data_IF_145500801062
#
_entry.id   IF_145500801062
#
_cell.length_a   1.000
_cell.length_b   1.000
_cell.length_c   1.000
_cell.angle_alpha   90.00
_cell.angle_beta   90.00
_cell.angle_gamma   90.00
#
_symmetry.space_group_name_H-M   'P 1'
#
loop_
_entity.id
_entity.type
_entity.pdbx_description
1 polymer ?
#
# COMPACT_ATOMS: atom_id res chain seq x y z
N UNK A 1 12.42 -2.24 12.62
CA UNK A 1 12.98 -1.52 10.92
C UNK A 1 11.27 -1.68 10.42
N UNK A 2 10.93 -0.19 10.02
CA UNK A 2 9.96 0.21 9.48
C UNK A 2 8.77 -0.70 8.77
N UNK A 3 7.85 -0.57 8.14
CA UNK A 3 7.13 -1.19 7.80
C UNK A 3 7.12 -1.08 6.14
N UNK A 4 8.13 -0.33 5.59
CA UNK A 4 8.91 0.12 4.04
C UNK A 4 9.40 -0.90 3.54
N UNK A 5 9.67 -1.90 3.67
CA UNK A 5 10.44 -2.54 3.22
C UNK A 5 9.72 -4.32 2.86
N UNK A 6 8.46 -4.30 3.43
CA UNK A 6 7.41 -5.23 3.75
C UNK A 6 7.79 -6.53 1.78
N UNK A 7 7.84 -5.60 0.97
CA UNK A 7 7.51 -5.85 -0.56
C UNK A 7 8.83 -5.93 -1.26
N UNK A 8 10.02 -5.58 -0.61
CA UNK A 8 11.23 -5.84 -1.03
C UNK A 8 12.24 -7.11 -0.41
N UNK A 9 12.83 -8.03 -1.45
CA UNK A 9 12.89 -9.30 -1.36
C UNK A 9 15.14 -8.52 -1.08
N UNK A 10 15.32 -8.43 -2.01
CA UNK A 10 16.85 -8.18 -2.21
C UNK A 10 17.25 -6.48 -2.56
N UNK A 11 16.65 -5.27 -1.71
CA UNK A 11 16.83 -3.94 -1.69
C UNK A 11 18.84 -3.59 -1.70
N UNK A 12 19.42 -3.27 -3.29
CA UNK A 12 20.68 -2.87 -3.28
C UNK A 12 20.83 -1.75 -4.05
N UNK A 13 22.18 -0.96 -3.00
CA UNK A 13 22.27 0.58 -3.86
C UNK A 13 22.42 0.18 -5.51
N UNK A 14 21.83 1.50 -5.98
CA UNK A 14 21.57 1.61 -7.40
C UNK A 14 23.30 2.14 -7.77
N UNK A 15 24.16 1.46 -8.79
CA UNK A 15 25.08 2.15 -9.13
C UNK A 15 25.13 2.01 -10.77
N UNK A 16 26.16 2.29 -11.56
CA UNK A 16 26.35 2.49 -13.00
C UNK A 16 27.52 1.33 -13.26
N UNK A 17 28.10 0.87 -12.37
CA UNK A 17 28.99 -0.66 -13.00
C UNK A 17 27.97 -1.77 -12.75
N UNK A 18 27.31 -2.05 -11.82
CA UNK A 18 26.19 -2.94 -11.47
C UNK A 18 24.71 -3.16 -12.18
N UNK A 19 24.40 -1.55 -12.70
CA UNK A 19 23.56 -1.53 -13.22
C UNK A 19 23.23 -0.49 -14.52
N UNK A 20 24.39 -0.13 -14.89
CA UNK A 20 24.25 0.21 -16.75
C UNK A 20 23.65 0.28 -17.65
N UNK A 21 23.57 -1.01 -17.31
CA UNK A 21 22.56 -2.33 -18.68
C UNK A 21 21.15 -2.15 -19.01
N UNK A 22 21.28 -2.13 -17.53
CA UNK A 22 19.85 -2.27 -17.25
C UNK A 22 18.73 -1.48 -17.78
N UNK A 23 17.29 -2.31 -17.50
CA UNK A 23 16.37 -1.36 -18.34
C UNK A 23 15.46 -2.00 -17.22
N UNK A 24 13.87 -1.29 -17.40
CA UNK A 24 12.99 -1.49 -16.48
C UNK A 24 11.64 -1.44 -16.92
N UNK A 25 10.45 -2.27 -16.70
CA UNK A 25 9.12 -1.99 -17.27
C UNK A 25 8.01 -2.02 -16.15
N UNK A 26 7.75 -1.34 -15.38
CA UNK A 26 6.75 -0.49 -14.46
C UNK A 26 5.13 -0.37 -14.36
N UNK A 27 4.57 -0.96 -13.96
CA UNK A 27 2.87 -0.68 -13.53
C UNK A 27 2.34 -1.32 -14.32
N UNK A 28 2.79 -2.57 -14.77
CA UNK A 28 1.97 -3.47 -15.32
C UNK A 28 1.76 -4.62 -14.64
N UNK A 29 2.77 -5.29 -13.96
CA UNK A 29 2.45 -6.44 -13.17
C UNK A 29 2.64 -5.44 -11.50
N UNK A 30 1.45 -6.49 -11.02
CA UNK A 30 1.31 -5.84 -9.37
C UNK A 30 1.73 -7.18 -8.79
N UNK A 31 1.94 -8.41 -8.84
CA UNK A 31 2.30 -9.87 -8.38
C UNK A 31 3.45 -9.93 -7.15
N UNK A 32 3.93 -8.98 -6.91
CA UNK A 32 4.51 -8.34 -5.74
C UNK A 32 3.68 -8.06 -4.67
N UNK A 33 2.50 -7.58 -4.92
CA UNK A 33 1.33 -7.37 -3.96
C UNK A 33 0.34 -8.25 -3.45
N UNK A 34 0.34 -9.25 -4.64
CA UNK A 34 -0.63 -10.44 -4.20
C UNK A 34 -0.81 -10.50 -2.49
N UNK A 35 0.03 -10.52 -1.85
CA UNK A 35 -0.07 -11.47 -0.60
C UNK A 35 -0.20 -10.15 0.20
N UNK A 36 -0.33 -8.97 0.22
CA UNK A 36 -0.60 -8.20 1.18
C UNK A 36 -2.14 -7.33 1.42
N UNK A 37 -2.40 -7.77 2.15
CA UNK A 37 -4.16 -7.39 2.70
C UNK A 37 -4.29 -6.13 2.89
N UNK A 38 -3.00 -5.22 3.58
CA UNK A 38 -2.72 -3.97 3.40
C UNK A 38 -1.77 -3.20 3.38
N UNK A 39 -1.47 -1.89 3.18
CA UNK A 39 0.00 -0.88 2.94
C UNK A 39 -0.12 0.05 3.18
N UNK A 40 0.71 0.44 3.81
CA UNK A 40 1.09 2.66 3.90
C UNK A 40 0.69 3.71 3.01
N UNK A 41 -0.46 3.99 3.60
CA UNK A 41 -1.07 5.20 3.03
C UNK A 41 -0.65 6.69 3.87
N UNK A 42 -0.06 7.14 2.58
CA UNK A 42 0.98 8.41 2.70
C UNK A 42 -0.47 9.74 2.80
N UNK A 43 -0.71 10.74 3.96
CA UNK A 43 -1.78 11.77 4.34
C UNK A 43 -2.02 12.61 3.14
N UNK A 44 -0.93 12.67 2.30
CA UNK A 44 -1.34 13.35 0.79
C UNK A 44 -2.24 12.60 -0.25
N UNK A 45 -2.64 11.35 0.00
CA UNK A 45 -3.34 10.13 -0.39
C UNK A 45 -4.72 10.38 -0.05
N UNK A 46 -5.10 10.68 1.28
CA UNK A 46 -6.05 10.56 1.40
C UNK A 46 -7.30 10.58 0.76
N UNK A 47 -7.61 11.59 -0.14
CA UNK A 47 -8.46 11.85 -0.91
C UNK A 47 -8.68 10.89 -2.27
N UNK A 48 -7.85 10.93 -2.78
CA UNK A 48 -7.98 10.19 -3.75
C UNK A 48 -8.40 8.76 -3.15
N UNK A 49 -7.63 8.11 -2.05
CA UNK A 49 -7.48 6.75 -1.57
C UNK A 49 -9.07 6.53 -1.53
N UNK A 50 -9.42 7.51 -0.24
CA UNK A 50 -11.14 6.92 0.31
C UNK A 50 -11.91 7.22 -0.44
N UNK A 51 -11.64 7.53 -2.05
CA UNK A 51 -12.79 6.85 -3.20
C UNK A 51 -12.98 5.12 -2.85
N UNK A 52 -12.37 4.48 -2.60
CA UNK A 52 -12.11 2.90 -3.04
C UNK A 52 -11.79 2.34 -1.85
N UNK A 53 -10.72 2.69 -1.14
CA UNK A 53 -9.84 1.87 0.39
C UNK A 53 -10.96 2.48 1.15
N UNK A 54 -10.70 1.92 2.60
CA UNK A 54 -11.02 1.91 4.16
C UNK A 54 -9.50 2.19 4.20
N UNK A 55 -9.55 3.22 5.00
CA UNK A 55 -7.77 4.28 5.64
C UNK A 55 -8.34 3.85 7.00
N UNK A 56 -7.20 2.70 7.29
CA UNK A 56 -6.97 2.41 9.37
C UNK A 56 -5.71 3.15 9.50
N UNK A 57 -5.92 3.06 10.84
CA UNK A 57 -4.38 3.15 11.54
C UNK A 57 -3.88 1.97 12.06
N UNK A 58 -2.81 1.35 11.47
CA UNK A 58 -2.19 0.39 11.57
C UNK A 58 -0.83 0.37 12.92
N UNK A 59 -0.25 -0.50 13.70
CA UNK A 59 0.53 -0.19 14.63
C UNK A 59 0.33 -0.01 15.68
N UNK A 60 1.38 0.17 16.91
CA UNK A 60 1.31 0.43 18.34
C UNK A 60 2.29 1.43 18.62
N UNK A 61 1.91 2.31 19.39
CA UNK A 61 3.03 3.60 20.28
C UNK A 61 3.09 4.46 19.11
N UNK A 62 4.40 4.40 19.37
CA UNK A 62 4.98 5.85 17.73
C UNK A 62 5.22 5.29 16.79
N UNK A 63 4.97 3.64 16.17
CA UNK A 63 4.74 2.62 14.96
C UNK A 63 3.25 2.88 14.38
N UNK A 64 2.50 3.76 14.76
CA UNK A 64 1.03 4.63 14.47
C UNK A 64 1.61 4.62 13.13
N UNK A 65 0.47 4.35 12.30
CA UNK A 65 1.27 4.83 10.43
C UNK A 65 -0.33 4.67 9.66
N UNK A 66 -1.08 5.57 9.16
CA UNK A 66 -2.18 5.30 8.24
C UNK A 66 -1.53 4.30 6.97
N UNK A 67 -2.75 3.06 7.43
CA UNK A 67 -2.85 2.13 5.89
C UNK A 67 -4.13 1.96 5.35
N UNK A 68 -4.05 1.62 4.14
CA UNK A 68 -5.42 1.11 3.44
C UNK A 68 -5.38 0.01 3.30
N UNK A 69 -6.45 -0.67 3.36
CA UNK A 69 -7.11 -2.22 3.45
C UNK A 69 -7.21 -2.49 2.10
N UNK A 70 -6.19 -3.69 1.65
CA UNK A 70 -6.63 -4.37 0.37
C UNK A 70 -7.16 -5.41 0.48
N UNK A 71 -7.53 -6.62 1.50
CA UNK A 71 -8.05 -7.49 1.71
C UNK A 71 -8.47 -7.94 2.85
N UNK A 72 -9.80 -8.78 2.81
CA UNK A 72 -10.37 -9.11 4.29
C UNK A 72 -9.61 -10.37 5.11
N UNK A 73 -8.31 -10.58 4.58
CA UNK A 73 -7.86 -12.00 4.98
C UNK A 73 -6.42 -11.96 4.79
N UNK A 74 -6.01 -12.09 5.82
CA UNK A 74 -4.14 -12.56 5.82
C UNK A 74 -3.69 -13.01 4.20
N UNK A 75 -2.74 -12.11 3.37
CA UNK A 75 -2.21 -12.72 2.55
C UNK A 75 -3.02 -12.50 1.14
N UNK A 76 -3.67 -11.76 1.17
CA UNK A 76 -4.81 -11.84 -0.27
C UNK A 76 -4.98 -10.59 -0.21
N UNK A 77 -4.88 -9.81 -1.55
CA UNK A 77 -5.09 -8.47 -2.07
C UNK A 77 -5.79 -8.61 -2.79
N UNK A 78 -7.49 -8.24 -3.13
CA UNK A 78 -8.32 -8.35 -3.96
C UNK A 78 -8.18 -7.76 -5.06
N UNK A 79 -7.15 -6.72 -4.99
CA UNK A 79 -6.99 -5.68 -6.21
C UNK A 79 -6.14 -5.80 -7.08
N UNK A 80 -5.30 -6.87 -7.06
CA UNK A 80 -4.37 -7.67 -8.15
C UNK A 80 -5.28 -9.05 -8.89
N UNK A 81 -5.55 -8.62 -10.14
CA UNK A 81 -6.19 -9.73 -10.69
C UNK A 81 -5.15 -10.73 -11.40
N UNK A 82 -6.47 -12.12 -11.58
CA UNK A 82 -5.27 -13.03 -12.08
C UNK A 82 -4.21 -12.78 -13.30
N UNK A 83 -4.34 -12.07 -14.25
CA UNK A 83 -3.22 -11.51 -14.82
C UNK A 83 -2.47 -10.44 -14.51
N UNK A 84 -2.34 -10.61 -12.93
CA UNK A 84 -1.52 -9.34 -12.06
C UNK A 84 -1.69 -7.76 -12.27
N UNK A 85 -2.65 -7.82 -13.11
CA UNK A 85 -2.79 -6.28 -12.84
C UNK A 85 -3.34 -5.35 -11.94
N UNK A 86 -3.65 -4.38 -11.94
CA UNK A 86 -4.27 -3.98 -10.58
C UNK A 86 -6.00 -3.22 -11.39
N UNK A 87 -6.57 -3.92 -10.35
CA UNK A 87 -7.81 -3.99 -10.53
C UNK A 87 -8.34 -2.85 -10.01
N UNK A 88 -7.81 -1.29 -9.17
CA UNK A 88 -8.76 -0.36 -8.51
C UNK A 88 -8.19 0.61 -9.62
N UNK A 89 -9.10 2.06 -9.00
CA UNK A 89 -8.49 3.07 -9.60
C UNK A 89 -7.87 3.79 -9.03
N UNK A 90 -7.31 3.89 -7.85
CA UNK A 90 -6.18 4.13 -7.44
C UNK A 90 -4.99 3.12 -7.04
N UNK A 91 -3.84 3.47 -7.28
CA UNK A 91 -2.43 2.77 -6.75
C UNK A 91 -1.98 3.24 -5.58
N UNK A 92 -1.74 3.08 -4.45
CA UNK A 92 -1.11 3.77 -3.13
C UNK A 92 0.41 3.92 -3.73
N UNK A 93 0.98 5.27 -3.28
CA UNK A 93 1.94 5.63 -3.73
C UNK A 93 3.35 4.30 -3.02
N UNK A 94 3.02 3.84 -1.69
CA UNK A 94 3.85 2.57 -1.79
C UNK A 94 3.94 1.44 -2.88
N UNK A 95 3.02 1.08 -3.04
CA UNK A 95 3.18 0.29 -4.01
C UNK A 95 3.56 0.96 -5.77
N UNK A 96 3.21 2.07 -5.96
CA UNK A 96 3.89 3.21 -7.52
C UNK A 96 5.35 2.77 -7.02
N UNK A 97 6.19 3.02 -5.81
CA UNK A 97 7.54 3.38 -5.92
C UNK A 97 8.25 2.10 -5.81
N UNK A 98 7.53 0.66 -5.96
CA UNK A 98 8.50 -0.81 -6.33
C UNK A 98 8.90 -0.61 -7.45
N UNK A 99 10.23 -1.04 -7.59
CA UNK A 99 10.90 -1.56 -7.01
C UNK A 99 11.68 -0.63 -6.39
N UNK A 100 11.61 0.78 -6.59
CA UNK A 100 12.66 1.61 -6.08
C UNK A 100 12.29 1.94 -4.67
N UNK A 101 13.77 2.25 -3.69
CA UNK A 101 13.57 2.40 -2.18
C UNK A 101 14.92 3.32 -1.65
N UNK A 102 14.29 3.97 -0.96
CA UNK A 102 15.72 4.72 -0.23
C UNK A 102 16.15 3.85 1.07
N UNK A 103 17.38 3.35 1.27
CA UNK A 103 17.73 3.30 2.30
C UNK A 103 18.57 4.82 3.19
N UNK A 104 18.59 4.93 4.41
CA UNK A 104 19.14 5.54 5.20
C UNK A 104 20.13 5.07 6.02
N UNK A 105 20.82 6.10 5.79
CA UNK A 105 22.69 5.41 6.56
C UNK A 105 22.50 5.29 7.69
N UNK A 106 23.27 4.76 8.58
CA UNK A 106 23.61 4.49 9.89
C UNK A 106 23.53 5.97 10.70
N UNK A 107 24.19 7.21 10.47
CA UNK A 107 24.18 8.59 10.99
C UNK A 107 22.73 9.27 10.67
N UNK A 108 22.00 8.91 9.66
CA UNK A 108 20.63 8.89 9.49
C UNK A 108 21.15 10.12 8.58
N UNK A 109 22.01 10.49 8.10
CA UNK A 109 22.34 12.10 7.40
C UNK A 109 22.14 11.59 5.45
N UNK A 110 22.33 10.61 5.30
CA UNK A 110 21.85 10.44 3.56
C UNK A 110 21.30 8.94 3.47
N UNK A 111 20.48 9.88 2.07
CA UNK A 111 19.57 8.74 1.71
C UNK A 111 19.98 8.04 0.34
N UNK A 112 20.35 6.94 -0.24
CA UNK A 112 20.56 5.99 -1.40
C UNK A 112 19.74 5.44 -1.70
N UNK A 113 19.65 5.80 -3.50
CA UNK A 113 18.60 4.92 -3.89
C UNK A 113 19.01 3.29 -3.98
N UNK A 114 18.11 2.67 -3.15
CA UNK A 114 17.97 1.18 -3.99
C UNK A 114 17.33 0.99 -4.13
N UNK A 115 17.59 -0.59 -5.32
CA UNK A 115 16.43 -1.29 -6.00
C UNK A 115 16.21 -2.30 -5.59
N UNK A 116 14.86 -3.54 -5.74
CA UNK A 116 15.17 -4.66 -5.23
C UNK A 116 15.56 -5.37 -6.85
N UNK A 117 16.41 -6.10 -6.75
CA UNK A 117 17.30 -6.59 -8.26
C UNK A 117 16.40 -8.07 -8.72
N UNK A 118 15.59 -8.53 -7.50
CA UNK A 118 14.65 -9.60 -7.60
C UNK A 118 12.98 -9.29 -8.57
N UNK A 119 12.96 -8.29 -8.64
CA UNK A 119 11.74 -7.67 -9.19
C UNK A 119 12.14 -8.39 -11.09
N UNK A 120 10.79 -8.67 -11.19
CA UNK A 120 10.85 -9.51 -12.65
C UNK A 120 10.65 -8.37 -14.24
N UNK A 121 10.62 -7.26 -13.13
CA UNK A 121 10.40 -6.25 -14.16
C UNK A 121 11.81 -5.93 -15.05
N UNK A 122 12.85 -6.10 -14.12
CA UNK A 122 14.46 -5.85 -14.35
C UNK A 122 14.75 -6.65 -15.88
N UNK A 123 15.18 -6.41 -16.76
CA UNK A 123 16.43 -6.97 -18.00
C UNK A 123 17.35 -5.72 -18.28
N UNK A 124 18.35 -6.70 -19.54
CA UNK A 124 19.39 -6.12 -20.25
C UNK A 124 18.93 -6.57 -21.74
N UNK A 125 17.81 -6.42 -21.87
CA UNK A 125 17.42 -6.26 -23.24
C UNK A 125 17.16 -4.98 -23.92
N UNK A 126 16.91 -3.99 -23.35
CA UNK A 126 16.62 -2.81 -23.78
C UNK A 126 15.18 -2.74 -23.42
N UNK A 127 14.17 -3.03 -22.71
CA UNK A 127 12.88 -3.31 -22.75
C UNK A 127 12.45 -2.77 -21.90
N UNK A 128 11.86 -1.63 -22.11
CA UNK A 128 11.34 -0.14 -21.07
C UNK A 128 12.14 0.83 -21.06
N UNK A 129 12.18 1.10 -19.62
CA UNK A 129 12.92 2.36 -19.12
C UNK A 129 14.43 2.24 -19.21
N UNK A 130 15.22 2.67 -19.77
CA UNK A 130 16.86 2.26 -19.09
C UNK A 130 16.96 3.11 -17.80
N UNK A 131 17.93 3.08 -17.25
CA UNK A 131 18.49 3.54 -15.46
C UNK A 131 19.34 4.50 -16.19
N UNK A 132 20.15 4.39 -17.07
CA UNK A 132 21.60 5.07 -17.14
C UNK A 132 21.65 5.34 -18.82
N UNK A 133 22.38 6.00 -19.40
CA UNK A 133 22.48 6.28 -20.40
C UNK A 133 24.16 5.95 -21.16
N UNK A 134 24.14 5.75 -22.38
CA UNK A 134 25.64 5.25 -22.67
C UNK A 134 26.77 6.18 -22.22
N UNK A 135 27.08 6.92 -21.65
CA UNK A 135 28.07 7.88 -20.96
C UNK A 135 27.56 6.96 -19.28
N UNK A 136 26.82 6.69 -18.95
CA UNK A 136 26.91 5.75 -17.49
C UNK A 136 25.95 7.22 -16.53
N UNK A 137 25.40 8.69 -17.31
CA UNK A 137 24.60 9.17 -16.37
C UNK A 137 23.22 8.86 -16.36
N UNK A 138 22.43 9.28 -15.01
CA UNK A 138 21.22 8.77 -14.90
C UNK A 138 20.49 9.02 -16.51
N UNK A 139 19.49 8.25 -16.58
CA UNK A 139 18.46 9.37 -17.31
C UNK A 139 17.18 9.70 -16.99
N UNK A 140 16.48 10.22 -17.22
CA UNK A 140 15.39 11.24 -17.31
C UNK A 140 14.41 10.34 -16.55
N UNK A 141 14.32 8.69 -16.83
CA UNK A 141 13.28 8.20 -16.04
C UNK A 141 14.04 7.92 -14.73
N UNK A 142 15.02 7.53 -14.52
CA UNK A 142 15.98 7.43 -13.08
C UNK A 142 16.12 8.99 -12.02
N UNK A 143 15.77 10.11 -12.93
CA UNK A 143 15.92 11.64 -11.88
C UNK A 143 14.48 11.37 -12.06
N UNK A 144 13.33 10.85 -12.79
CA UNK A 144 12.17 10.81 -12.14
C UNK A 144 12.03 9.74 -10.97
N UNK A 145 12.09 8.73 -10.89
CA UNK A 145 12.58 7.66 -9.67
C UNK A 145 12.91 8.71 -8.31
N UNK A 146 14.34 9.49 -8.56
CA UNK A 146 14.70 9.86 -7.81
C UNK A 146 13.73 10.95 -7.03
N UNK A 147 13.11 11.67 -7.80
CA UNK A 147 12.50 12.77 -7.05
C UNK A 147 11.07 12.21 -6.59
N UNK A 148 10.37 11.37 -7.06
CA UNK A 148 9.25 10.57 -6.44
C UNK A 148 9.56 9.87 -5.62
N UNK A 149 10.45 9.41 -5.15
CA UNK A 149 11.07 8.70 -3.85
C UNK A 149 11.58 9.37 -2.66
N UNK A 150 12.15 11.13 -3.08
CA UNK A 150 12.38 12.08 -2.21
C UNK A 150 10.96 12.32 -1.52
N UNK A 151 10.05 12.72 -2.85
CA UNK A 151 8.96 13.55 -2.45
C UNK A 151 8.05 12.61 -1.69
N UNK A 152 7.99 11.39 -1.65
CA UNK A 152 7.01 10.21 -1.01
C UNK A 152 8.03 10.60 0.80
N UNK A 153 9.80 10.24 0.71
CA UNK A 153 10.09 10.58 2.38
C UNK A 153 9.59 11.69 2.67
N UNK A 154 9.13 12.82 2.11
CA UNK A 154 8.88 14.07 2.73
C UNK A 154 7.70 13.96 2.87
N UNK A 155 6.89 13.30 2.35
CA UNK A 155 5.14 13.06 2.56
C UNK A 155 4.98 12.11 3.98
N UNK A 156 6.34 10.58 3.64
CA UNK A 156 5.78 9.93 5.16
C UNK A 156 6.37 10.74 6.07
N UNK A 157 7.00 11.25 6.90
CA UNK A 157 7.93 12.01 7.22
C UNK A 157 5.98 12.80 8.00
N UNK A 158 5.44 14.14 7.14
CA UNK A 158 4.39 14.85 7.27
C UNK A 158 3.08 13.77 7.70
N UNK A 159 3.05 12.19 7.15
CA UNK A 159 2.42 11.57 7.39
C UNK A 159 2.33 11.07 9.20
N UNK A 160 3.54 10.60 9.56
CA UNK A 160 4.09 10.18 10.40
C UNK A 160 3.78 11.16 11.82
N UNK A 161 4.11 12.70 11.89
CA UNK A 161 3.43 13.70 12.41
C UNK A 161 2.56 14.26 12.66
N UNK A 162 1.24 13.77 11.99
CA UNK A 162 -0.10 13.56 11.29
C UNK A 162 -0.94 12.23 12.65
N UNK A 163 0.00 11.55 12.28
CA UNK A 163 -0.29 10.46 13.09
C UNK A 163 -0.40 10.51 14.76
N UNK A 164 0.81 11.34 14.83
CA UNK A 164 1.56 10.92 16.31
C UNK A 164 0.31 12.33 16.69
N UNK A 165 0.20 13.53 15.93
CA UNK A 165 -0.49 14.40 16.70
C UNK A 165 -1.97 13.78 16.64
N UNK A 166 -2.46 13.05 16.28
CA UNK A 166 -3.78 12.41 16.82
C UNK A 166 -3.79 11.42 17.63
N UNK A 167 -2.80 10.84 18.26
CA UNK A 167 -2.21 10.32 19.30
C UNK A 167 -2.27 11.01 20.41
N UNK A 168 -1.66 12.23 20.22
CA UNK A 168 -1.11 13.17 21.42
C UNK A 168 -2.43 13.78 22.01
N UNK A 169 -3.65 13.82 20.87
CA UNK A 169 -5.01 14.54 21.15
C UNK A 169 -6.02 12.94 21.37
N UNK A 170 -5.21 12.34 22.01
CA UNK A 170 -5.74 10.76 21.90
C UNK A 170 -6.86 10.54 21.43
N UNK A 171 -7.27 10.91 19.91
CA UNK A 171 -8.20 10.97 19.26
C UNK A 171 -8.46 9.35 18.69
N UNK A 172 -7.38 8.20 18.67
CA UNK A 172 -7.38 7.40 18.17
C UNK A 172 -7.92 6.06 19.27
N UNK A 173 -9.22 5.44 18.50
CA UNK A 173 -9.53 3.85 19.24
C UNK A 173 -9.21 2.87 18.22
N UNK A 174 -9.02 1.12 19.36
CA UNK A 174 -8.96 0.05 18.89
C UNK A 174 -10.57 0.05 18.16
N UNK A 175 -10.46 -0.58 16.84
CA UNK A 175 -11.53 -0.72 15.90
C UNK A 175 -11.38 -2.37 15.69
N UNK A 176 -12.62 -3.20 15.27
CA UNK A 176 -12.94 -3.71 14.59
C UNK A 176 -13.88 -3.92 13.93
N UNK A 177 -13.71 -4.35 12.49
CA UNK A 177 -15.06 -5.07 11.82
C UNK A 177 -15.18 -6.41 11.34
N UNK A 178 -16.43 -6.61 11.36
CA UNK A 178 -16.78 -7.69 11.41
C UNK A 178 -18.01 -7.52 9.57
N UNK A 179 -17.73 -8.74 8.99
CA UNK A 179 -18.80 -8.95 7.79
C UNK A 179 -19.41 -10.54 7.73
N UNK A 180 -20.35 -10.80 7.09
CA UNK A 180 -20.79 -11.56 6.88
C UNK A 180 -20.64 -11.86 5.00
N UNK A 181 -19.91 -12.78 4.55
CA UNK A 181 -19.18 -13.14 3.74
C UNK A 181 -20.47 -13.85 2.72
N UNK A 182 -20.67 -13.65 1.12
CA UNK A 182 -21.84 -14.29 0.63
C UNK A 182 -21.79 -15.90 0.98
N UNK A 183 -20.69 -16.55 0.93
CA UNK A 183 -20.42 -17.60 1.15
C UNK A 183 -21.26 -18.41 3.00
N UNK A 184 -21.85 -17.43 3.72
CA UNK A 184 -22.46 -17.40 4.63
C UNK A 184 -20.95 -17.61 5.94
N UNK A 185 -20.01 -17.07 5.56
CA UNK A 185 -18.89 -17.32 6.42
C UNK A 185 -18.88 -16.13 7.14
N UNK A 186 -18.20 -15.79 8.26
CA UNK A 186 -17.79 -14.49 8.84
C UNK A 186 -16.11 -14.35 8.99
N UNK A 187 -16.14 -13.16 8.62
CA UNK A 187 -14.84 -12.95 8.57
C UNK A 187 -14.98 -11.23 9.45
N UNK A 188 -13.42 -11.22 10.26
CA UNK A 188 -13.14 -10.31 10.87
C UNK A 188 -11.95 -9.62 10.89
N UNK A 189 -12.06 -8.12 10.57
CA UNK A 189 -10.89 -7.54 10.59
C UNK A 189 -10.34 -6.64 11.85
N UNK A 190 -9.40 -7.08 12.57
CA UNK A 190 -9.69 -6.50 13.96
C UNK A 190 -7.77 -5.66 13.95
N UNK A 191 -7.19 -5.38 14.85
CA UNK A 191 -6.05 -5.42 15.28
C UNK A 191 -5.72 -3.61 14.54
N UNK A 192 -6.50 -2.90 14.25
CA UNK A 192 -6.15 -1.44 13.93
C UNK A 192 -7.03 -0.63 14.79
N UNK A 193 -6.77 0.88 14.54
CA UNK A 193 -7.49 1.95 15.04
C UNK A 193 -7.78 2.69 14.06
N UNK A 194 -8.86 3.25 14.79
CA UNK A 194 -10.17 4.55 13.82
C UNK A 194 -9.76 6.05 14.87
N UNK A 195 -10.57 7.05 13.88
CA UNK A 195 -10.55 8.09 14.82
C UNK A 195 -12.16 8.39 15.31
N UNK A 196 -12.17 8.21 17.04
CA UNK A 196 -13.32 8.71 17.14
C UNK A 196 -13.91 9.97 16.72
N UNK A 197 -15.29 9.86 16.20
CA UNK A 197 -15.65 10.99 15.91
C UNK A 197 -16.10 12.02 16.78
N UNK A 198 -16.51 11.52 18.00
CA UNK A 198 -16.89 12.00 19.11
C UNK A 198 -15.98 13.39 20.07
N UNK A 199 -14.38 12.42 20.46
CA UNK A 199 -13.48 12.84 20.55
C UNK A 199 -12.84 14.31 19.65
N UNK A 200 -12.99 14.40 18.68
CA UNK A 200 -13.15 14.35 17.82
C UNK A 200 -13.90 16.12 17.48
N UNK A 201 -14.62 15.86 17.75
CA UNK A 201 -16.04 16.81 18.31
C UNK A 201 -16.00 17.77 19.36
N UNK A 202 -15.91 17.01 20.45
CA UNK A 202 -14.70 17.72 21.38
C UNK A 202 -13.74 18.09 22.03
N UNK A 203 -13.19 18.47 20.44
CA UNK A 203 -11.89 19.58 20.95
C UNK A 203 -11.96 21.28 20.77
N UNK A 204 -11.11 21.17 21.82
CA UNK A 204 -11.33 22.69 21.79
C UNK A 204 -11.26 23.37 20.62
N UNK A 205 -11.92 24.90 20.49
CA UNK A 205 -11.93 25.46 19.32
C UNK A 205 -11.18 25.83 18.80
N UNK A 206 -9.81 25.87 19.66
CA UNK A 206 -8.35 26.69 18.97
C UNK A 206 -8.25 25.86 18.28
N UNK A 207 -7.76 24.43 19.27
CA UNK A 207 -7.33 22.69 18.20
C UNK A 207 -7.91 22.44 16.98
N UNK A 208 -9.63 22.69 17.30
CA UNK A 208 -10.04 22.47 15.65
C UNK A 208 -9.37 23.30 14.68
N UNK A 209 -9.73 24.87 15.09
CA UNK A 209 -9.40 25.68 14.29
C UNK A 209 -7.78 25.82 13.65
N UNK A 210 -7.10 25.42 14.33
CA UNK A 210 -5.30 25.17 13.78
C UNK A 210 -5.57 23.40 13.24
N UNK A 211 -6.36 22.77 13.19
CA UNK A 211 -6.70 21.25 13.24
C UNK A 211 -7.02 21.67 11.05
N UNK A 212 -8.21 22.74 11.45
CA UNK A 212 -8.37 23.20 10.11
C UNK A 212 -7.36 24.28 9.14
N UNK A 213 -6.44 24.91 10.01
CA UNK A 213 -5.37 25.59 8.83
C UNK A 213 -3.98 24.82 8.62
N UNK A 214 -4.31 23.48 9.22
CA UNK A 214 -3.07 22.37 8.63
C UNK A 214 -3.76 21.41 7.69
N UNK A 215 -4.94 21.56 7.20
CA UNK A 215 -5.74 20.68 6.75
C UNK A 215 -5.81 19.10 7.67
N UNK A 216 -5.28 18.97 8.49
CA UNK A 216 -6.02 17.94 9.35
C UNK A 216 -7.00 17.72 9.86
N UNK A 217 -7.87 18.43 9.73
CA UNK A 217 -9.18 18.36 9.73
C UNK A 217 -10.03 17.59 9.23
N UNK A 218 -9.76 18.08 7.82
CA UNK A 218 -10.05 17.50 6.47
C UNK A 218 -9.66 15.75 6.37
N UNK A 219 -8.61 15.97 6.80
CA UNK A 219 -7.84 14.03 7.10
C UNK A 219 -8.75 13.18 7.65
N UNK A 220 -8.94 13.97 9.02
CA UNK A 220 -9.98 13.14 9.70
C UNK A 220 -11.32 13.07 9.17
N UNK A 221 -11.71 13.77 8.76
CA UNK A 221 -13.17 13.39 8.25
C UNK A 221 -13.12 13.04 7.04
N UNK A 222 -12.18 12.93 5.86
CA UNK A 222 -11.76 11.89 4.79
C UNK A 222 -11.83 10.32 5.58
N UNK A 223 -10.95 10.04 6.15
CA UNK A 223 -10.26 9.07 6.69
C UNK A 223 -12.07 8.28 7.76
N UNK A 224 -12.67 9.49 8.19
CA UNK A 224 -14.12 8.72 8.89
C UNK A 224 -15.11 8.17 7.42
N UNK A 225 -15.37 8.93 6.69
CA UNK A 225 -16.26 8.51 5.53
C UNK A 225 -15.16 7.61 4.51
N UNK A 226 -14.03 7.16 4.70
CA UNK A 226 -13.42 6.07 4.15
C UNK A 226 -13.88 4.53 4.66
N UNK A 227 -14.21 5.13 5.78
CA UNK A 227 -14.41 3.54 6.37
C UNK A 227 -15.76 2.77 5.89
N UNK A 228 -16.67 3.61 5.59
CA UNK A 228 -17.47 3.04 4.45
C UNK A 228 -16.95 2.02 2.93
N UNK A 229 -15.88 2.04 2.85
CA UNK A 229 -15.57 1.49 2.08
C UNK A 229 -15.48 -0.34 2.52
N UNK A 230 -15.47 -0.30 3.27
CA UNK A 230 -15.27 -1.91 4.31
C UNK A 230 -16.56 -2.73 3.56
N UNK A 231 -17.58 -2.47 3.81
CA UNK A 231 -18.62 -3.24 3.10
C UNK A 231 -18.30 -3.72 1.54
N UNK A 232 -17.78 -2.30 0.74
CA UNK A 232 -17.74 -2.78 -0.94
C UNK A 232 -16.39 -4.24 -0.87
N UNK A 233 -15.97 -3.80 -0.06
CA UNK A 233 -14.17 -4.72 -0.33
C UNK A 233 -14.36 -5.57 0.07
N UNK A 234 -15.83 -6.34 1.39
CA UNK A 234 -15.67 -7.89 1.71
C UNK A 234 -16.68 -8.19 0.36
N UNK A 235 -17.38 -7.85 -0.22
CA UNK A 235 -18.18 -8.12 -1.42
C UNK A 235 -16.85 -8.60 -2.48
N UNK A 236 -16.01 -7.73 -2.59
CA UNK A 236 -15.27 -7.86 -4.19
C UNK A 236 -14.69 -9.42 -3.72
N UNK A 237 -13.62 -9.23 -2.64
CA UNK A 237 -13.11 -10.68 -1.80
C UNK A 237 -14.15 -11.75 -2.69
N UNK A 238 -15.08 -11.78 -2.20
CA UNK A 238 -16.07 -13.12 -2.83
C UNK A 238 -16.01 -13.07 -3.93
N UNK A 239 -16.16 -11.98 -4.90
CA UNK A 239 -16.52 -12.25 -6.33
C UNK A 239 -14.73 -12.92 -7.20
N UNK A 240 -14.09 -12.61 -6.13
CA UNK A 240 -12.92 -13.24 -6.57
C UNK A 240 -12.72 -14.51 -6.41
N UNK A 241 -12.61 -14.87 -5.13
CA UNK A 241 -13.15 -16.23 -4.62
C UNK A 241 -13.63 -17.54 -5.60
N UNK A 242 -14.73 -16.89 -6.22
CA UNK A 242 -16.08 -17.41 -6.68
C UNK A 242 -15.47 -17.69 -8.15
N UNK A 243 -14.70 -16.80 -8.51
CA UNK A 243 -14.20 -17.12 -10.16
C UNK A 243 -13.12 -17.64 -10.05
N UNK A 244 -12.30 -18.27 -8.65
CA UNK A 244 -11.31 -18.98 -8.82
C UNK A 244 -11.82 -20.46 -8.65
N UNK A 245 -12.79 -20.74 -7.84
CA UNK A 245 -13.61 -21.95 -7.34
C UNK A 245 -14.29 -22.84 -8.99
N UNK A 246 -15.12 -21.62 -9.63
CA UNK A 246 -15.37 -21.84 -10.94
C UNK A 246 -14.84 -22.19 -12.01
N UNK A 247 -13.51 -22.30 -11.68
CA UNK A 247 -12.21 -22.47 -12.94
C UNK A 247 -11.62 -23.79 -12.04
N UNK A 248 -11.75 -24.71 -11.31
CA UNK A 248 -10.74 -25.79 -11.21
C UNK A 248 -12.20 -26.96 -11.54
N UNK A 249 -11.57 -27.81 -12.35
CA UNK A 249 -12.23 -28.71 -13.30
C UNK A 249 -12.70 -29.50 -12.46
N UNK A 250 -14.24 -30.22 -11.77
CA UNK A 250 -14.98 -30.82 -11.42
C UNK A 250 -14.12 -32.35 -11.43
N UNK A 251 -13.86 -33.05 -10.07
CA UNK A 251 -13.26 -34.00 -10.30
C UNK A 251 -13.66 -35.59 -11.05
N UNK A 252 -13.21 -36.05 -12.24
CA UNK A 252 -13.03 -36.92 -13.11
C UNK A 252 -13.73 -37.93 -12.33
N UNK A 253 -15.09 -38.60 -12.68
CA UNK A 253 -15.62 -39.96 -11.78
C UNK A 253 -15.15 -40.85 -12.18
N UNK A 254 -14.39 -41.87 -11.58
CA UNK A 254 -14.04 -42.95 -11.81
C UNK A 254 -15.06 -43.92 -12.64
N UNK A 255 -14.57 -44.34 -14.36
CA UNK A 255 -15.21 -45.31 -15.14
C UNK A 255 -15.17 -46.25 -14.18
N UNK A 256 -16.21 -46.26 -14.24
CA UNK A 256 -16.62 -48.29 -13.82
C UNK A 256 -16.03 -49.57 -14.69
N UNK A 257 -15.64 -50.49 -13.75
CA UNK A 257 -15.43 -51.15 -14.51
C UNK A 257 -16.91 -52.19 -14.36
N UNK A 258 -16.87 -52.20 -15.98
CA UNK A 258 -17.95 -53.32 -16.23
C UNK A 258 -17.45 -54.48 -15.83
N UNK A 259 -18.00 -55.84 -15.50
CA UNK A 259 -17.85 -57.19 -15.37
C UNK A 259 -18.50 -57.16 -16.34
#
# INVERSE_FOLDING_TARGET
MPKQLMIYEDAVPISTERHGEWSVKTGADYSYARGLNSVPLLAAEFIPAATEFAIIFAGEGDSIFPSVILGMRDGENSFVGEDNAWQGKYVPAFLRRYPFVFSRSEDGGTFTLCIDEEFNGFNQEGKGERLFDSEGARTQYLENVLKFTREYQAQFNRTMQFANRLRELELLEAAQARFQLPDGQSAALAGFQTINRDKLKALPGETLAEMARTDELELCYVHLQSLNNLTPMAQRQTAAARTTEAAEPAPEKPAGKKK
#
